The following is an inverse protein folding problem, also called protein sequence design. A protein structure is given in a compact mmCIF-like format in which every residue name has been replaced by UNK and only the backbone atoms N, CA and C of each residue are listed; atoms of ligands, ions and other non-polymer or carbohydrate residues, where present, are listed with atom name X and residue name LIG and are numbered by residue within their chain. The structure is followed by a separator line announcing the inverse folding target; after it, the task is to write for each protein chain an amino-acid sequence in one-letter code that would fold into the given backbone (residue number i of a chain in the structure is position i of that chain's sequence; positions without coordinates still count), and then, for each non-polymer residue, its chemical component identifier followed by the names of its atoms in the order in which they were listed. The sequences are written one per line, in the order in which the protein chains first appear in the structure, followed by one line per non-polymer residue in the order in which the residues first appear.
data_IF_219199073485
#
_entry.id   IF_219199073485
#
_cell.length_a   1.000
_cell.length_b   1.000
_cell.length_c   1.000
_cell.angle_alpha   90.00
_cell.angle_beta   90.00
_cell.angle_gamma   90.00
#
_symmetry.space_group_name_H-M   'P 1'
#
loop_
_entity.id
_entity.type
_entity.pdbx_description
1 polymer ?
#
# COMPACT_ATOMS: atom_id res chain seq x y z
N UNK A 1 23.29 20.19 8.55
CA UNK A 1 22.86 19.31 7.96
C UNK A 1 21.79 18.55 8.40
N UNK A 2 20.61 18.41 7.37
CA UNK A 2 19.14 17.88 8.00
C UNK A 2 19.35 16.39 7.38
N UNK A 3 19.40 16.01 8.14
CA UNK A 3 19.63 14.30 8.26
C UNK A 3 17.58 14.04 8.21
N UNK A 4 16.98 14.18 7.58
CA UNK A 4 15.40 13.73 7.75
C UNK A 4 15.72 12.73 7.69
N UNK A 5 15.45 12.09 9.19
CA UNK A 5 15.02 10.75 9.47
C UNK A 5 14.34 9.92 8.66
N UNK A 6 15.09 8.91 8.05
CA UNK A 6 14.22 8.00 7.28
C UNK A 6 12.97 7.32 7.98
N UNK A 7 11.98 7.60 7.40
CA UNK A 7 10.43 6.72 7.84
C UNK A 7 10.98 5.70 8.11
N UNK A 8 10.25 5.48 9.49
CA UNK A 8 10.44 3.77 9.75
C UNK A 8 9.00 2.94 10.13
N UNK A 9 9.03 1.66 9.67
CA UNK A 9 7.42 0.99 9.96
C UNK A 9 7.39 0.54 10.59
N UNK A 10 6.37 0.36 11.25
CA UNK A 10 6.19 -0.41 12.19
C UNK A 10 5.94 -2.08 11.67
N UNK A 11 5.77 -2.36 10.68
CA UNK A 11 6.39 -3.61 10.31
C UNK A 11 8.14 -3.90 10.53
N UNK A 12 8.58 -4.72 11.15
CA UNK A 12 9.50 -4.63 11.64
C UNK A 12 10.63 -4.88 10.15
N UNK A 13 10.22 -6.42 9.76
CA UNK A 13 10.92 -6.43 8.72
C UNK A 13 11.37 -5.46 7.44
N UNK A 14 10.34 -4.44 7.02
CA UNK A 14 10.42 -3.36 6.70
C UNK A 14 11.65 -2.84 6.74
N UNK A 15 12.01 -2.62 8.27
CA UNK A 15 13.33 -1.56 8.10
C UNK A 15 14.42 -1.96 7.84
N UNK A 16 15.38 -1.23 6.82
CA UNK A 16 16.51 -1.68 6.13
C UNK A 16 16.29 -2.82 4.98
N UNK A 17 14.85 -3.16 4.67
CA UNK A 17 14.57 -4.26 3.19
C UNK A 17 15.09 -3.30 2.15
N UNK A 18 15.94 -4.38 1.77
CA UNK A 18 16.43 -3.93 0.02
C UNK A 18 15.38 -3.16 -0.81
N UNK A 19 14.58 -4.65 -1.29
CA UNK A 19 13.58 -4.30 -2.37
C UNK A 19 12.14 -3.59 -1.87
N UNK A 20 11.99 -3.78 -0.41
CA UNK A 20 9.92 -3.57 0.34
C UNK A 20 10.59 -2.95 1.33
N UNK A 21 11.54 -1.50 1.71
CA UNK A 21 10.79 -1.04 2.76
C UNK A 21 10.05 0.18 2.62
N UNK A 22 9.31 0.61 3.79
CA UNK A 22 8.41 1.95 3.59
C UNK A 22 8.96 2.87 2.73
N UNK A 23 9.68 2.90 1.77
CA UNK A 23 9.96 4.11 0.84
C UNK A 23 9.57 3.69 -0.41
N UNK A 24 9.56 2.19 -1.08
CA UNK A 24 9.29 1.68 -1.70
C UNK A 24 7.44 1.36 -2.11
N UNK A 25 7.29 0.82 -1.46
CA UNK A 25 5.66 0.39 -1.57
C UNK A 25 4.59 -0.11 -2.82
N UNK A 26 5.90 -0.87 -3.62
CA UNK A 26 5.64 -1.43 -5.02
C UNK A 26 4.26 -1.82 -4.39
N UNK A 27 2.86 -1.55 -5.55
CA UNK A 27 1.58 -2.48 -5.95
C UNK A 27 1.97 -4.00 -6.59
N UNK A 28 0.90 -4.67 -6.59
CA UNK A 28 1.19 -6.26 -7.37
C UNK A 28 -0.36 -6.77 -6.64
N UNK A 29 -0.18 -8.15 -7.40
CA UNK A 29 -1.79 -8.61 -7.39
C UNK A 29 -1.66 -10.15 -7.04
N UNK A 30 -1.82 -10.54 -5.92
CA UNK A 30 -1.66 -11.67 -4.87
C UNK A 30 -2.95 -12.79 -4.86
N UNK A 31 -2.71 -13.76 -4.73
CA UNK A 31 -3.71 -14.56 -4.17
C UNK A 31 -3.44 -15.86 -2.93
N UNK A 32 -4.06 -15.95 -2.29
CA UNK A 32 -3.72 -17.08 -1.11
C UNK A 32 -4.45 -18.56 -1.76
N UNK A 33 -3.67 -19.46 -2.19
CA UNK A 33 -4.37 -20.66 -2.41
C UNK A 33 -5.14 -20.71 -3.68
N UNK A 34 -6.30 -20.99 -3.55
CA UNK A 34 -7.86 -20.77 -4.47
C UNK A 34 -8.75 -19.66 -4.61
N UNK A 35 -8.24 -18.73 -3.29
CA UNK A 35 -8.66 -17.10 -3.13
C UNK A 35 -9.14 -16.47 -4.58
N UNK A 36 -9.80 -15.99 -4.78
CA UNK A 36 -9.78 -14.67 -5.74
C UNK A 36 -8.28 -13.70 -5.25
N UNK A 37 -7.63 -13.75 -7.01
CA UNK A 37 -6.85 -12.46 -7.01
C UNK A 37 -7.39 -11.01 -6.39
N UNK A 38 -6.60 -10.17 -5.77
CA UNK A 38 -6.43 -8.97 -5.24
C UNK A 38 -5.45 -8.22 -5.40
N UNK A 39 -5.00 -6.95 -5.26
CA UNK A 39 -4.26 -5.69 -4.93
C UNK A 39 -3.87 -5.91 -3.55
N UNK A 40 -2.62 -5.83 -3.57
CA UNK A 40 -1.46 -5.70 -2.42
C UNK A 40 -0.73 -4.84 -2.67
N UNK A 41 0.23 -4.53 -1.25
CA UNK A 41 1.44 -3.42 -1.35
C UNK A 41 2.45 -4.91 -1.04
N UNK A 42 3.47 -4.73 -1.49
CA UNK A 42 4.74 -5.57 -0.50
C UNK A 42 5.48 -4.31 0.54
N UNK A 43 5.71 -5.08 1.68
CA UNK A 43 6.02 -4.58 2.55
C UNK A 43 6.78 -5.30 3.68
N UNK A 44 8.48 -4.95 3.65
CA UNK A 44 9.30 -6.12 3.99
C UNK A 44 8.88 -7.57 3.81
N UNK A 45 8.88 -8.39 4.60
CA UNK A 45 8.23 -10.15 4.01
C UNK A 45 7.32 -10.13 4.06
N UNK A 46 6.18 -9.12 3.91
CA UNK A 46 4.64 -9.24 4.11
C UNK A 46 3.87 -8.36 3.12
N UNK A 47 2.99 -9.32 2.69
CA UNK A 47 2.33 -7.96 1.58
C UNK A 47 0.46 -7.47 2.58
N UNK A 48 0.65 -6.26 2.27
CA UNK A 48 -0.60 -5.70 2.70
C UNK A 48 -1.96 -5.97 1.91
N UNK A 49 -2.78 -6.62 1.98
CA UNK A 49 -3.98 -6.53 1.39
C UNK A 49 -4.91 -5.18 1.51
N UNK A 50 -5.05 -4.53 0.05
CA UNK A 50 -5.90 -3.41 -0.17
C UNK A 50 -7.56 -3.92 0.10
N UNK A 51 -8.05 -4.94 -0.01
CA UNK A 51 -9.42 -5.08 0.27
C UNK A 51 -9.70 -4.78 1.39
N UNK A 52 -8.56 -5.73 2.08
CA UNK A 52 -9.01 -6.07 3.57
C UNK A 52 -9.10 -4.68 4.42
N UNK A 53 -7.98 -3.62 4.16
CA UNK A 53 -7.99 -2.65 4.55
C UNK A 53 -8.74 -1.26 4.09
N UNK A 54 -9.60 -2.04 2.78
CA UNK A 54 -10.88 -1.27 2.51
C UNK A 54 -12.11 -1.34 3.12
N UNK A 55 -12.24 -2.63 3.86
CA UNK A 55 -13.46 -3.36 4.07
C UNK A 55 -12.93 -2.82 6.10
N UNK A 56 -12.13 -2.40 6.57
CA UNK A 56 -11.59 -1.83 8.22
C UNK A 56 -12.36 -0.54 7.72
N UNK A 57 -12.30 0.13 6.62
CA UNK A 57 -12.73 1.58 6.41
C UNK A 57 -11.66 2.80 6.36
N UNK A 58 -10.42 2.44 6.41
CA UNK A 58 -9.08 2.81 6.52
C UNK A 58 -8.82 3.88 5.28
N UNK A 59 -9.26 3.77 4.39
CA UNK A 59 -9.46 4.73 3.19
C UNK A 59 -10.72 5.15 2.48
N UNK A 60 -10.25 6.84 2.55
CA UNK A 60 -11.29 8.04 2.13
C UNK A 60 -10.87 8.41 0.58
N UNK A 61 -11.66 9.54 0.25
CA UNK A 61 -11.64 9.91 -0.66
C UNK A 61 -11.23 9.19 -1.76
N UNK A 62 -9.43 10.17 -2.61
CA UNK A 62 -9.32 9.33 -3.25
C UNK A 62 -8.56 8.26 -3.19
N UNK A 63 -7.90 7.77 -2.07
CA UNK A 63 -7.12 6.96 -1.41
C UNK A 63 -8.31 5.40 -1.76
N UNK A 64 -9.61 5.63 -1.23
CA UNK A 64 -10.42 5.05 -1.60
C UNK A 64 -10.98 4.35 -3.18
N UNK A 65 -11.15 6.06 -4.44
CA UNK A 65 -11.18 5.80 -5.63
C UNK A 65 -10.14 4.87 -6.06
N UNK A 66 -9.07 4.98 -5.45
CA UNK A 66 -7.77 3.87 -6.14
C UNK A 66 -7.62 2.94 -6.27
N UNK A 67 -8.15 2.45 -4.46
CA UNK A 67 -8.33 0.76 -4.48
C UNK A 67 -9.69 0.23 -4.67
N UNK A 68 -10.88 1.14 -4.98
CA UNK A 68 -11.56 0.99 -5.68
C UNK A 68 -11.69 0.05 -7.25
N UNK A 69 -10.77 1.36 -7.16
CA UNK A 69 -9.79 0.76 -8.92
C UNK A 69 -8.98 -0.62 -9.11
N UNK A 70 -8.86 -1.19 -8.41
CA UNK A 70 -7.85 -2.50 -8.27
C UNK A 70 -8.84 -3.47 -8.27
N UNK A 71 -9.95 -3.00 -7.49
CA UNK A 71 -11.27 -4.64 -7.26
C UNK A 71 -10.94 -5.40 -8.46
N UNK A 72 -11.01 -7.01 -8.36
CA UNK A 72 -11.35 -8.22 -9.36
C UNK A 72 -9.52 -8.12 -9.66
N UNK A 73 -8.67 -8.01 -8.53
CA UNK A 73 -7.66 -8.42 -9.40
C UNK A 73 -6.80 -7.48 -10.12
N UNK A 74 -7.00 -6.13 -10.53
CA UNK A 74 -6.24 -5.65 -11.87
C UNK A 74 -5.80 -4.55 -11.29
N UNK A 75 -4.19 -4.05 -12.14
CA UNK A 75 -3.78 -2.93 -11.19
C UNK A 75 -4.51 -1.66 -12.97
N UNK A 76 -5.04 -2.03 -14.32
CA UNK A 76 -5.08 -1.59 -15.62
C UNK A 76 -6.19 -0.20 -15.19
N UNK A 77 -7.61 -0.20 -14.40
CA UNK A 77 -8.01 0.59 -13.74
C UNK A 77 -7.48 1.70 -12.87
N UNK A 78 -6.71 1.53 -11.68
CA UNK A 78 -5.75 2.18 -11.09
C UNK A 78 -4.43 2.68 -11.86
N UNK A 79 -4.37 2.77 -12.86
CA UNK A 79 -3.49 2.86 -13.74
C UNK A 79 -4.12 3.80 -14.53
N UNK A 80 -4.90 3.96 -15.20
CA UNK A 80 -6.23 4.81 -15.65
C UNK A 80 -6.49 5.99 -14.92
N UNK A 81 -6.55 5.60 -13.75
CA UNK A 81 -6.50 7.34 -13.05
C UNK A 81 -5.50 8.18 -13.01
N UNK A 82 -6.00 9.34 -12.66
CA UNK A 82 -5.13 10.25 -12.47
C UNK A 82 -3.70 10.02 -11.35
N UNK A 83 -2.86 11.13 -11.70
CA UNK A 83 -2.12 11.13 -10.49
C UNK A 83 -2.21 11.72 -9.20
N UNK A 84 -3.59 12.46 -9.16
CA UNK A 84 -4.17 12.38 -7.47
C UNK A 84 -4.33 11.47 -6.84
N UNK A 85 -4.93 10.55 -7.16
CA UNK A 85 -5.68 8.82 -6.72
C UNK A 85 -3.85 8.48 -6.66
N UNK A 86 -3.09 7.88 -7.09
CA UNK A 86 -1.93 7.38 -6.92
C UNK A 86 -1.05 7.95 -5.76
N UNK A 87 -1.20 9.55 -5.72
CA UNK A 87 -0.26 10.24 -4.72
C UNK A 87 -1.19 9.78 -3.36
N UNK A 88 -2.99 10.40 -3.44
CA UNK A 88 -3.87 9.97 -2.29
C UNK A 88 -3.43 8.61 -1.49
N UNK A 89 -3.64 7.58 -2.52
CA UNK A 89 -2.71 5.95 -2.07
C UNK A 89 -1.95 6.07 -1.13
N UNK A 90 -0.74 6.30 -2.16
CA UNK A 90 0.75 6.25 -1.48
C UNK A 90 0.57 7.06 -0.24
N UNK A 91 0.30 7.98 0.09
CA UNK A 91 0.61 8.97 1.07
C UNK A 91 0.14 8.49 2.11
N UNK A 92 -1.57 7.66 2.24
CA UNK A 92 -2.42 7.26 3.38
C UNK A 92 -1.60 5.63 3.19
N UNK A 93 -1.14 4.96 2.21
CA UNK A 93 -0.35 3.92 2.60
C UNK A 93 0.65 4.16 3.49
N UNK A 94 1.77 5.03 3.73
CA UNK A 94 2.98 5.58 4.70
C UNK A 94 2.23 6.16 5.46
N UNK A 95 1.50 6.94 6.01
CA UNK A 95 0.63 6.64 7.03
C UNK A 95 0.15 5.79 7.73
N UNK A 96 -0.50 4.97 7.03
CA UNK A 96 -1.02 3.44 7.98
C UNK A 96 0.24 2.66 8.63
N UNK A 97 1.78 2.38 7.20
CA UNK A 97 2.29 1.67 7.76
C UNK A 97 3.87 2.57 8.36
N UNK A 98 3.58 3.59 9.09
CA UNK A 98 4.08 4.22 9.47
C UNK A 98 4.70 4.40 10.99
N UNK A 99 6.14 4.14 11.58
CA UNK A 99 5.66 4.10 12.93
C UNK A 99 5.01 4.56 14.08
N UNK A 100 4.50 5.95 13.96
CA UNK A 100 3.88 6.69 14.40
C UNK A 100 2.36 5.85 14.29
N UNK A 101 1.79 5.35 14.14
CA UNK A 101 0.49 3.99 13.83
C UNK A 101 0.08 3.28 14.22
N UNK A 102 1.04 2.68 14.98
CA UNK A 102 0.56 1.70 15.69
C UNK A 102 0.44 2.00 17.12
#
# INVERSE_FOLDING_TARGET
MNQSAIARSWVEHANGHSDFPLQNLPLGIFSRGSEARRCGVAIGDAILDLEAVQAAGLFEGQAKAAVDATRGGALNAYFGLGREARVALRARLLELLGADSA
#
